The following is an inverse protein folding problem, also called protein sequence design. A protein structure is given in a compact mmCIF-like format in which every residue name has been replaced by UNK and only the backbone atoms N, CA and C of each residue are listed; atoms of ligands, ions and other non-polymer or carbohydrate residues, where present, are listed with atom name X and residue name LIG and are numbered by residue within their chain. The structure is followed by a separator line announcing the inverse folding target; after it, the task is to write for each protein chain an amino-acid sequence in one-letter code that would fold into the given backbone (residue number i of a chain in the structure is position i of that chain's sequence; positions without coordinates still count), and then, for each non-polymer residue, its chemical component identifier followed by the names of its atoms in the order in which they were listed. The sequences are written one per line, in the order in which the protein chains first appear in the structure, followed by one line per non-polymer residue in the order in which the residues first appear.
data_IF_408204741152
#
_entry.id   IF_408204741152
#
_cell.length_a   1.000
_cell.length_b   1.000
_cell.length_c   1.000
_cell.angle_alpha   90.00
_cell.angle_beta   90.00
_cell.angle_gamma   90.00
#
_symmetry.space_group_name_H-M   'P 1'
#
loop_
_entity.id
_entity.type
_entity.pdbx_description
1 polymer ?
#
# COMPACT_ATOMS: atom_id res chain seq x y z
N UNK A 1 0.88 -22.91 43.85
CA UNK A 1 1.22 -21.33 44.30
C UNK A 1 1.93 -20.85 44.76
N UNK A 2 3.11 -20.82 43.69
CA UNK A 2 4.50 -19.38 44.13
C UNK A 2 4.10 -18.65 43.58
N UNK A 3 3.59 -17.66 44.54
CA UNK A 3 3.54 -16.00 43.76
C UNK A 3 4.48 -15.41 43.16
N UNK A 4 4.40 -14.95 41.75
CA UNK A 4 5.21 -14.03 40.95
C UNK A 4 5.35 -13.21 41.16
N UNK A 5 6.65 -12.92 42.29
CA UNK A 5 6.70 -11.78 42.62
C UNK A 5 7.82 -10.97 42.20
N UNK A 6 7.98 -10.93 40.49
CA UNK A 6 9.02 -10.39 39.63
C UNK A 6 7.96 -9.44 38.82
N UNK A 7 6.68 -9.21 38.96
CA UNK A 7 6.12 -7.76 38.50
C UNK A 7 5.46 -6.83 38.83
N UNK A 8 6.76 -6.17 39.89
CA UNK A 8 6.80 -5.22 40.30
C UNK A 8 8.39 -4.76 40.89
N UNK A 9 9.56 -5.18 39.59
CA UNK A 9 10.99 -4.37 40.43
C UNK A 9 10.93 -3.14 40.31
N UNK A 10 10.53 -2.58 41.22
CA UNK A 10 10.42 -1.13 41.04
C UNK A 10 12.52 -0.78 40.28
N UNK A 11 12.68 -0.13 39.62
CA UNK A 11 13.60 0.35 38.46
C UNK A 11 14.73 0.90 39.48
N UNK A 12 16.00 0.31 39.80
CA UNK A 12 16.75 0.66 40.90
C UNK A 12 17.52 2.12 40.08
N UNK A 13 17.39 1.67 39.05
CA UNK A 13 18.44 2.95 37.99
C UNK A 13 17.82 3.90 37.87
N UNK A 14 17.92 5.19 37.37
CA UNK A 14 17.48 6.48 36.23
C UNK A 14 17.37 5.47 35.00
N UNK A 15 18.36 4.86 34.23
CA UNK A 15 18.01 4.28 33.17
C UNK A 15 17.00 3.18 33.39
N UNK A 16 16.80 2.12 33.91
CA UNK A 16 16.24 1.16 34.09
C UNK A 16 14.69 1.79 34.11
N UNK A 17 14.32 2.83 34.80
CA UNK A 17 13.38 3.75 35.47
C UNK A 17 12.73 4.62 33.87
N UNK A 18 12.98 4.72 33.38
CA UNK A 18 13.19 5.62 32.21
C UNK A 18 12.10 4.65 31.01
N UNK A 19 13.09 3.56 30.92
CA UNK A 19 12.73 2.13 29.61
C UNK A 19 11.66 1.78 30.31
N UNK A 20 11.38 1.79 31.40
CA UNK A 20 10.58 0.72 32.16
C UNK A 20 9.25 2.03 32.02
N UNK A 21 9.77 3.25 31.80
CA UNK A 21 7.75 4.20 31.95
C UNK A 21 7.74 4.20 29.98
N UNK A 22 8.24 4.29 29.27
CA UNK A 22 8.72 4.29 27.89
C UNK A 22 7.94 3.55 27.62
N UNK A 23 8.02 2.09 27.87
CA UNK A 23 7.56 0.57 27.70
C UNK A 23 5.86 0.93 27.96
N UNK A 24 6.08 1.20 29.51
CA UNK A 24 4.58 1.53 30.25
C UNK A 24 3.20 2.34 29.46
N UNK A 25 4.32 3.35 28.75
CA UNK A 25 3.72 4.84 28.13
C UNK A 25 2.82 3.94 26.62
N UNK A 26 3.93 3.34 26.25
CA UNK A 26 3.56 2.79 24.64
C UNK A 26 2.53 2.10 24.50
N UNK A 27 2.55 0.94 25.47
CA UNK A 27 1.78 0.04 26.19
C UNK A 27 -0.09 0.35 26.39
N UNK A 28 0.03 1.54 27.01
CA UNK A 28 -0.87 2.15 27.53
C UNK A 28 -1.75 2.80 26.28
N UNK A 29 -0.93 3.45 25.33
CA UNK A 29 -1.07 4.26 23.88
C UNK A 29 -1.66 2.59 22.72
N UNK A 30 -0.79 1.96 23.12
CA UNK A 30 -1.50 0.60 22.07
C UNK A 30 -2.94 0.79 22.10
N UNK A 31 -2.92 -0.36 24.01
CA UNK A 31 -4.48 -0.41 24.00
C UNK A 31 -5.37 0.45 24.48
N UNK A 32 -5.42 2.00 24.71
CA UNK A 32 -5.95 2.99 24.43
C UNK A 32 -6.58 2.75 22.65
N UNK A 33 -5.69 2.17 21.89
CA UNK A 33 -6.07 2.64 20.59
C UNK A 33 -7.49 0.96 20.48
N UNK A 34 -6.64 -0.02 20.74
CA UNK A 34 -7.35 -1.20 20.80
C UNK A 34 -9.26 -0.81 21.33
N UNK A 35 -9.11 -0.14 22.56
CA UNK A 35 -10.41 0.21 22.80
C UNK A 35 -11.26 1.51 22.07
N UNK A 36 -10.31 2.35 21.59
CA UNK A 36 -11.36 3.21 20.88
C UNK A 36 -11.67 2.54 19.45
N UNK A 37 -10.70 1.84 18.91
CA UNK A 37 -10.86 1.49 17.00
C UNK A 37 -11.76 0.31 17.36
N UNK A 38 -11.61 -0.68 18.35
CA UNK A 38 -12.47 -2.13 18.31
C UNK A 38 -13.20 -2.29 19.72
N UNK A 39 -14.04 -1.44 20.10
CA UNK A 39 -14.40 -1.62 21.37
C UNK A 39 -15.20 -2.61 21.85
N UNK A 40 -15.65 -3.34 20.48
CA UNK A 40 -16.84 -4.58 20.75
C UNK A 40 -15.37 -5.77 20.92
N UNK A 41 -14.06 -5.92 19.85
CA UNK A 41 -13.19 -7.21 20.36
C UNK A 41 -12.64 -6.55 21.55
N UNK A 42 -12.18 -5.89 22.19
CA UNK A 42 -11.71 -5.39 23.55
C UNK A 42 -12.23 -5.76 24.68
N UNK A 43 -14.23 -5.75 24.67
CA UNK A 43 -14.95 -6.17 25.78
C UNK A 43 -14.80 -7.69 25.06
N UNK A 44 -14.99 -8.39 24.45
CA UNK A 44 -15.04 -10.29 24.27
C UNK A 44 -13.40 -10.94 24.55
N UNK A 45 -12.48 -9.65 24.04
CA UNK A 45 -11.19 -10.39 24.41
C UNK A 45 -11.05 -11.02 25.81
N UNK A 46 -10.75 -12.44 25.64
CA UNK A 46 -10.52 -13.24 26.92
C UNK A 46 -9.20 -13.30 27.23
N UNK A 47 -7.90 -12.39 26.73
CA UNK A 47 -6.54 -12.36 26.81
C UNK A 47 -6.27 -11.30 27.81
N UNK A 48 -5.85 -11.92 28.92
CA UNK A 48 -5.17 -11.70 30.20
C UNK A 48 -4.60 -10.01 29.96
N UNK A 49 -4.60 -8.41 30.20
CA UNK A 49 -3.80 -7.41 29.98
C UNK A 49 -2.60 -7.64 29.88
N UNK A 50 -1.45 -8.48 31.10
CA UNK A 50 -0.43 -8.60 30.98
C UNK A 50 0.50 -10.26 30.61
N UNK A 51 -0.25 -10.72 29.78
CA UNK A 51 -0.32 -12.11 29.61
C UNK A 51 0.80 -11.44 28.25
N UNK A 52 1.65 -12.62 28.26
CA UNK A 52 2.81 -12.54 27.13
C UNK A 52 3.34 -14.26 26.81
N UNK A 53 3.11 -14.52 26.03
CA UNK A 53 3.08 -16.16 25.51
C UNK A 53 4.61 -16.09 24.57
N UNK A 54 5.37 -14.88 24.11
CA UNK A 54 6.41 -14.89 23.84
C UNK A 54 7.51 -13.61 24.57
N UNK A 55 8.00 -14.46 25.55
CA UNK A 55 9.22 -13.68 26.48
C UNK A 55 9.91 -12.50 25.15
N UNK A 56 10.45 -12.94 23.99
CA UNK A 56 11.25 -12.22 23.32
C UNK A 56 10.21 -11.10 22.66
N UNK A 57 9.28 -11.28 22.47
CA UNK A 57 8.72 -10.12 22.05
C UNK A 57 8.49 -8.74 22.84
N UNK A 58 8.29 -7.31 22.55
CA UNK A 58 7.99 -6.18 22.77
C UNK A 58 6.44 -5.91 23.00
N UNK A 59 5.77 -6.99 22.18
CA UNK A 59 4.60 -7.09 23.06
C UNK A 59 4.11 -8.29 23.30
N UNK A 60 2.36 -7.91 24.37
CA UNK A 60 2.16 -8.57 24.89
C UNK A 60 0.64 -9.27 23.86
N UNK A 61 0.59 -10.08 24.33
CA UNK A 61 -0.36 -10.85 23.37
C UNK A 61 -1.44 -10.37 23.35
N UNK A 62 -2.53 -9.34 24.15
CA UNK A 62 -3.60 -8.18 23.82
C UNK A 62 -3.05 -6.99 23.18
N UNK A 63 -1.85 -6.83 22.59
CA UNK A 63 -1.16 -6.07 21.31
C UNK A 63 -1.16 -6.48 20.31
N UNK A 64 -0.62 -7.81 20.56
CA UNK A 64 -0.62 -8.54 19.27
C UNK A 64 -1.76 -8.91 18.55
N UNK A 65 -3.03 -8.94 19.45
CA UNK A 65 -4.66 -9.03 19.36
C UNK A 65 -4.81 -7.63 18.64
N UNK A 66 -4.69 -6.64 18.90
CA UNK A 66 -5.06 -5.35 18.34
C UNK A 66 -4.22 -4.99 16.77
N UNK A 67 -3.29 -5.47 16.81
CA UNK A 67 -2.25 -4.84 15.56
C UNK A 67 -2.81 -6.25 14.50
N UNK A 68 -2.90 -7.52 14.90
CA UNK A 68 -4.15 -8.29 14.04
C UNK A 68 -5.16 -7.67 13.29
N UNK A 69 -6.07 -7.50 14.21
CA UNK A 69 -7.33 -7.07 14.28
C UNK A 69 -7.23 -5.71 13.21
N UNK A 70 -5.84 -4.54 13.38
CA UNK A 70 -5.61 -3.14 12.52
C UNK A 70 -5.30 -4.48 10.83
N UNK A 71 -4.72 -4.95 10.95
CA UNK A 71 -3.68 -5.80 9.86
C UNK A 71 -5.29 -6.44 8.71
N UNK A 72 -6.12 -7.56 9.93
CA UNK A 72 -7.29 -7.83 9.14
C UNK A 72 -8.18 -6.80 8.56
N UNK A 73 -8.82 -5.97 9.50
CA UNK A 73 -9.75 -4.84 9.05
C UNK A 73 -9.04 -3.36 8.37
N UNK A 74 -8.35 -2.85 8.61
CA UNK A 74 -8.29 -1.61 8.02
C UNK A 74 -6.66 -1.32 7.06
N UNK A 75 -5.95 -2.29 7.08
CA UNK A 75 -4.36 -1.97 6.25
C UNK A 75 -3.40 -3.23 6.60
N UNK A 76 -2.76 -3.47 5.91
CA UNK A 76 -1.57 -4.72 5.70
C UNK A 76 -0.76 -3.66 6.83
N UNK A 77 -0.69 -4.42 7.87
CA UNK A 77 0.97 -4.34 8.45
C UNK A 77 1.78 -5.30 7.87
N UNK A 78 2.89 -4.72 7.62
CA UNK A 78 4.00 -5.19 7.57
C UNK A 78 5.00 -6.52 8.40
N UNK A 79 5.15 -7.23 7.89
CA UNK A 79 6.17 -8.55 9.21
C UNK A 79 4.67 -8.53 10.05
N UNK A 80 4.24 -8.55 9.71
CA UNK A 80 2.81 -9.15 10.58
C UNK A 80 3.13 -10.58 11.29
N UNK A 81 3.25 -12.00 10.07
CA UNK A 81 3.62 -12.96 10.93
C UNK A 81 4.98 -13.01 11.79
N UNK A 82 5.71 -11.95 11.80
CA UNK A 82 6.96 -11.92 12.91
C UNK A 82 6.84 -11.02 13.66
N UNK A 83 5.35 -10.35 14.28
CA UNK A 83 5.54 -9.62 14.84
C UNK A 83 5.58 -10.37 16.18
N UNK A 84 5.38 -11.59 16.69
CA UNK A 84 5.56 -12.26 17.92
C UNK A 84 6.99 -12.62 18.43
N UNK A 85 8.05 -12.02 17.66
CA UNK A 85 9.43 -12.23 17.26
C UNK A 85 10.17 -10.79 17.50
N UNK A 86 9.34 -9.86 17.43
CA UNK A 86 10.24 -8.90 17.36
C UNK A 86 10.54 -7.66 18.63
N UNK A 87 11.71 -7.92 18.78
CA UNK A 87 12.03 -7.21 20.04
C UNK A 87 12.13 -5.79 20.49
N UNK A 88 11.56 -4.97 19.65
CA UNK A 88 11.26 -3.37 19.98
C UNK A 88 10.08 -3.72 19.11
N UNK A 89 9.51 -2.35 19.77
CA UNK A 89 8.26 -1.73 19.48
C UNK A 89 8.31 -0.58 17.72
N UNK A 90 7.69 -1.07 17.07
CA UNK A 90 8.28 -0.45 15.72
C UNK A 90 6.58 0.65 15.71
N UNK A 91 6.76 1.52 14.69
CA UNK A 91 6.10 2.72 14.23
C UNK A 91 5.24 1.81 13.54
N UNK A 92 4.15 2.02 12.39
CA UNK A 92 3.71 1.48 11.41
C UNK A 92 4.31 2.01 10.20
N UNK A 93 5.30 0.78 9.84
CA UNK A 93 5.85 0.76 8.52
C UNK A 93 4.47 1.17 7.41
N UNK A 94 5.20 1.76 6.13
CA UNK A 94 4.33 1.92 5.23
C UNK A 94 4.89 1.36 4.25
N UNK A 95 4.86 0.28 3.62
CA UNK A 95 5.62 -0.26 2.31
C UNK A 95 4.85 -0.16 1.18
N UNK A 96 5.61 -0.38 -0.06
CA UNK A 96 5.84 -0.15 -1.52
C UNK A 96 4.53 -1.88 -1.65
N UNK A 97 3.04 -1.62 -1.75
CA UNK A 97 2.35 -2.92 -2.13
C UNK A 97 2.18 -2.89 -3.54
N UNK A 98 3.08 -2.98 -4.65
CA UNK A 98 3.63 -3.32 -6.05
C UNK A 98 5.02 -3.65 -5.86
N UNK A 99 5.27 -4.36 -6.71
CA UNK A 99 6.60 -4.41 -7.49
C UNK A 99 7.13 -3.16 -8.36
N UNK A 100 8.27 -2.34 -7.97
CA UNK A 100 8.88 -1.18 -8.81
C UNK A 100 9.05 -1.73 -10.05
N UNK A 101 8.62 -1.76 -10.85
CA UNK A 101 8.75 -2.28 -12.40
C UNK A 101 10.57 -1.83 -13.02
N UNK A 102 11.16 -0.79 -12.44
CA UNK A 102 12.53 -0.15 -12.49
C UNK A 102 13.48 -1.14 -11.80
N UNK A 103 13.25 -2.01 -11.04
CA UNK A 103 13.61 -3.16 -10.33
C UNK A 103 13.24 -4.26 -10.90
N UNK A 104 12.82 -4.59 -11.68
CA UNK A 104 12.20 -5.59 -12.10
C UNK A 104 13.22 -5.90 -13.89
N UNK A 105 12.85 -7.25 -14.04
CA UNK A 105 13.15 -7.46 -16.01
C UNK A 105 11.90 -6.78 -16.56
N UNK A 106 11.93 -5.91 -17.63
CA UNK A 106 10.92 -5.63 -18.56
C UNK A 106 10.13 -6.54 -18.76
N UNK A 107 10.82 -8.18 -19.37
CA UNK A 107 10.35 -8.94 -20.15
C UNK A 107 9.78 -10.14 -18.74
N UNK A 108 10.14 -9.49 -17.43
CA UNK A 108 8.94 -9.87 -16.47
C UNK A 108 7.93 -9.46 -16.57
N UNK A 109 7.47 -8.00 -16.63
CA UNK A 109 6.61 -7.23 -16.54
C UNK A 109 5.03 -8.18 -17.58
N UNK A 110 4.06 -7.99 -16.62
CA UNK A 110 2.67 -8.20 -16.78
C UNK A 110 2.36 -7.49 -18.19
N UNK A 111 1.64 -8.27 -19.03
CA UNK A 111 1.08 -7.63 -20.42
C UNK A 111 0.97 -6.33 -20.29
N UNK A 112 0.01 -5.95 -19.28
CA UNK A 112 -0.44 -5.05 -19.53
C UNK A 112 0.39 -3.68 -18.79
N UNK A 113 0.82 -3.87 -17.59
CA UNK A 113 1.90 -3.36 -17.46
C UNK A 113 3.18 -3.16 -18.49
N UNK A 114 3.53 -3.80 -19.20
CA UNK A 114 4.35 -3.53 -20.67
C UNK A 114 3.60 -2.23 -21.53
N UNK A 115 2.43 -2.80 -21.70
CA UNK A 115 1.44 -1.65 -22.71
C UNK A 115 1.77 -0.20 -22.01
N UNK A 116 1.60 -0.03 -20.72
CA UNK A 116 0.84 0.73 -20.23
C UNK A 116 3.02 2.01 -20.42
N UNK A 117 3.55 0.95 -19.96
CA UNK A 117 4.98 1.79 -19.51
C UNK A 117 5.52 1.91 -21.18
N UNK A 118 5.38 1.30 -22.60
CA UNK A 118 5.52 1.80 -23.72
C UNK A 118 4.62 2.77 -24.11
N UNK A 119 3.40 2.85 -23.77
CA UNK A 119 2.28 3.97 -24.25
C UNK A 119 3.45 5.48 -23.83
N UNK A 120 4.06 5.16 -22.20
CA UNK A 120 4.54 5.95 -21.47
C UNK A 120 5.95 6.41 -22.44
N UNK A 121 6.67 5.84 -22.93
CA UNK A 121 7.92 5.87 -23.58
C UNK A 121 8.65 5.48 -22.94
N UNK A 122 8.55 4.46 -21.79
CA UNK A 122 9.75 3.76 -21.04
C UNK A 122 9.38 2.12 -21.32
N UNK A 123 8.83 1.94 -22.44
CA UNK A 123 9.22 0.25 -22.78
C UNK A 123 9.59 -0.02 -24.05
N UNK A 124 8.51 -1.11 -25.16
CA UNK A 124 9.15 -1.42 -26.47
C UNK A 124 8.60 0.13 -27.64
N UNK A 125 9.97 0.12 -28.67
CA UNK A 125 9.80 1.32 -29.30
C UNK A 125 8.74 0.77 -30.33
N UNK A 126 7.85 2.03 -31.25
CA UNK A 126 7.00 1.36 -31.82
C UNK A 126 6.93 0.18 -32.92
N UNK A 127 8.62 0.10 -33.21
CA UNK A 127 8.75 -0.80 -34.38
C UNK A 127 8.60 -2.60 -33.69
N UNK A 128 8.34 -2.52 -32.43
CA UNK A 128 7.98 -4.15 -32.07
C UNK A 128 6.76 -3.98 -31.66
N UNK A 129 5.87 -3.15 -31.32
CA UNK A 129 4.52 -2.50 -31.23
C UNK A 129 3.31 -4.03 -31.96
N UNK A 130 3.83 -4.31 -33.09
CA UNK A 130 3.35 -5.08 -33.87
C UNK A 130 3.26 -6.51 -33.44
N UNK A 131 4.43 -7.12 -32.97
CA UNK A 131 4.86 -8.11 -32.25
C UNK A 131 4.36 -8.27 -30.70
N UNK A 132 4.60 -7.49 -29.77
CA UNK A 132 3.93 -7.54 -28.87
C UNK A 132 2.59 -7.11 -28.34
N UNK A 133 2.11 -6.81 -28.98
CA UNK A 133 0.92 -5.94 -28.55
C UNK A 133 -0.49 -6.18 -30.06
N UNK A 134 0.18 -6.37 -31.13
CA UNK A 134 -0.66 -7.01 -32.48
C UNK A 134 -1.31 -5.69 -33.30
N UNK A 135 -0.68 -4.44 -33.08
CA UNK A 135 -0.66 -3.54 -33.86
C UNK A 135 0.54 -2.70 -33.37
N UNK A 136 0.87 -1.78 -34.90
CA UNK A 136 1.63 -0.82 -34.31
C UNK A 136 1.12 0.17 -34.78
N UNK A 137 1.18 1.51 -34.21
CA UNK A 137 0.91 2.95 -33.84
C UNK A 137 1.73 3.70 -35.15
N UNK A 138 1.13 4.44 -35.76
CA UNK A 138 1.76 5.57 -36.95
C UNK A 138 2.03 6.31 -35.62
N UNK A 139 1.69 6.91 -34.39
CA UNK A 139 2.53 7.77 -33.71
C UNK A 139 1.95 7.35 -32.30
N UNK A 140 3.07 7.76 -30.98
CA UNK A 140 3.01 7.52 -29.46
C UNK A 140 3.66 8.97 -29.29
N UNK A 141 2.61 9.92 -28.69
CA UNK A 141 3.30 11.14 -28.34
C UNK A 141 3.83 11.12 -26.63
N UNK A 142 5.20 11.54 -26.72
CA UNK A 142 5.88 11.49 -25.35
C UNK A 142 5.35 12.12 -24.89
N UNK A 143 5.85 11.65 -23.46
CA UNK A 143 4.98 11.59 -21.95
C UNK A 143 5.06 13.02 -21.58
N UNK A 144 5.87 13.88 -21.55
CA UNK A 144 6.14 15.14 -21.48
C UNK A 144 5.19 16.07 -22.67
N UNK A 145 4.95 15.85 -23.05
CA UNK A 145 3.45 16.59 -24.08
C UNK A 145 2.29 16.40 -23.81
N UNK A 146 2.10 15.35 -23.01
CA UNK A 146 1.12 14.86 -22.63
C UNK A 146 -0.01 16.18 -21.22
N UNK A 147 -0.74 16.77 -21.56
CA UNK A 147 -1.53 16.85 -20.70
C UNK A 147 -2.17 16.66 -20.01
N UNK A 148 -2.10 15.73 -18.89
CA UNK A 148 -2.69 14.66 -18.11
C UNK A 148 -4.21 15.17 -17.70
N UNK A 149 -4.56 16.35 -17.52
CA UNK A 149 -6.06 17.10 -17.11
C UNK A 149 -6.61 16.14 -18.19
N UNK A 150 -6.24 16.82 -19.31
CA UNK A 150 -6.83 16.46 -20.78
C UNK A 150 -7.26 15.37 -20.98
N UNK A 151 -5.99 14.32 -20.54
CA UNK A 151 -5.62 12.61 -20.46
C UNK A 151 -7.03 12.01 -19.81
N UNK A 152 -7.57 12.70 -18.05
CA UNK A 152 -8.20 12.27 -17.59
C UNK A 152 -9.67 12.51 -18.28
N UNK A 153 -9.87 13.40 -18.91
CA UNK A 153 -11.12 14.06 -19.18
C UNK A 153 -11.12 13.44 -20.53
N UNK A 154 -10.72 12.64 -21.11
CA UNK A 154 -10.65 12.22 -22.51
C UNK A 154 -10.91 10.41 -21.91
N UNK A 155 -10.60 10.11 -21.46
CA UNK A 155 -10.58 8.95 -20.76
C UNK A 155 -12.23 8.98 -19.97
N UNK A 156 -13.03 9.75 -18.94
CA UNK A 156 -14.00 9.74 -18.85
C UNK A 156 -14.84 9.57 -19.71
N UNK A 157 -15.08 9.84 -21.09
CA UNK A 157 -15.88 9.71 -22.19
C UNK A 157 -16.27 8.52 -22.77
N UNK A 158 -15.24 7.37 -22.48
CA UNK A 158 -15.66 6.35 -22.68
C UNK A 158 -16.30 5.22 -21.64
N UNK A 159 -16.78 4.04 -21.80
CA UNK A 159 -17.64 3.05 -20.74
C UNK A 159 -16.61 2.63 -19.93
N UNK A 160 -16.60 2.14 -18.86
CA UNK A 160 -15.76 1.10 -18.53
C UNK A 160 -15.65 -0.29 -19.23
N UNK A 161 -14.70 -0.79 -19.23
CA UNK A 161 -13.55 -0.06 -18.09
C UNK A 161 -12.36 1.04 -18.50
N UNK A 162 -12.36 1.13 -20.20
CA UNK A 162 -11.58 2.29 -20.46
C UNK A 162 -11.42 3.26 -19.76
N UNK A 163 -12.81 3.82 -19.07
CA UNK A 163 -13.00 5.31 -18.28
C UNK A 163 -11.70 4.97 -17.31
N UNK A 164 -10.85 4.32 -16.85
CA UNK A 164 -9.98 4.37 -15.70
C UNK A 164 -9.07 3.67 -16.39
N UNK A 165 -8.71 3.99 -17.61
CA UNK A 165 -7.57 4.04 -18.55
C UNK A 165 -6.20 5.36 -17.32
N UNK A 166 -6.31 6.35 -16.56
CA UNK A 166 -6.13 7.24 -15.81
C UNK A 166 -5.56 6.87 -14.47
N UNK A 167 -6.33 6.12 -13.98
CA UNK A 167 -6.17 5.62 -13.04
C UNK A 167 -4.89 4.17 -13.15
N UNK A 168 -4.79 3.48 -14.12
CA UNK A 168 -4.23 2.66 -14.15
C UNK A 168 -2.89 3.23 -14.53
N UNK A 169 -2.33 4.67 -15.46
CA UNK A 169 -1.60 5.27 -15.80
C UNK A 169 -0.98 5.83 -14.51
N UNK A 170 -1.56 6.35 -13.61
CA UNK A 170 -0.99 6.91 -12.48
C UNK A 170 -0.18 5.98 -11.33
N UNK A 171 -1.18 4.70 -11.48
CA UNK A 171 -0.56 4.05 -10.41
C UNK A 171 0.54 3.10 -10.83
N UNK A 172 1.20 3.04 -12.26
CA UNK A 172 2.16 2.66 -13.06
C UNK A 172 3.87 4.12 -12.50
N UNK A 173 3.12 5.65 -12.85
CA UNK A 173 3.93 6.14 -12.81
C UNK A 173 3.81 7.03 -11.39
N UNK A 174 3.65 5.80 -9.93
CA UNK A 174 3.24 5.97 -8.73
C UNK A 174 3.33 7.91 -8.47
N UNK A 175 2.00 8.37 -8.97
CA UNK A 175 0.99 9.66 -9.13
C UNK A 175 -0.27 9.78 -8.59
N UNK A 176 -0.38 8.55 -7.73
CA UNK A 176 -2.05 8.71 -7.62
C UNK A 176 -2.19 9.48 -6.21
N UNK A 177 -1.45 10.22 -5.61
CA UNK A 177 -1.59 10.80 -4.18
C UNK A 177 -2.26 9.89 -3.52
N UNK A 178 -1.87 8.51 -3.15
CA UNK A 178 -2.28 8.28 -2.54
C UNK A 178 -0.68 7.21 -1.86
N UNK A 179 -0.42 7.32 -0.29
CA UNK A 179 0.40 6.45 0.08
C UNK A 179 0.98 5.25 -0.06
N UNK A 180 -0.31 4.32 -0.40
CA UNK A 180 -0.36 2.84 -0.41
C UNK A 180 1.14 2.73 -1.80
N UNK A 181 -0.01 3.38 -2.98
CA UNK A 181 0.56 3.19 -4.62
C UNK A 181 1.78 3.79 -4.86
N UNK A 182 1.79 5.35 -4.17
CA UNK A 182 3.23 5.87 -4.50
C UNK A 182 4.17 6.05 -3.68
N UNK A 183 4.51 5.30 -2.38
CA UNK A 183 5.52 4.58 -1.72
C UNK A 183 6.53 3.68 -2.24
N UNK A 184 7.52 4.15 -2.56
CA UNK A 184 8.79 3.14 -3.38
C UNK A 184 9.89 2.35 -1.77
N UNK A 185 10.52 1.51 -2.28
CA UNK A 185 11.55 1.28 -0.68
C UNK A 185 12.26 1.96 -0.65
N UNK A 186 12.55 3.22 -1.40
CA UNK A 186 13.86 4.27 -1.43
C UNK A 186 12.72 5.50 -0.44
N UNK A 187 11.21 5.81 -0.23
CA UNK A 187 10.71 6.37 0.41
C UNK A 187 9.45 5.54 1.51
N UNK A 188 9.79 4.89 1.40
CA UNK A 188 9.29 3.86 2.64
C UNK A 188 9.20 4.81 4.52
N UNK A 189 7.96 4.93 4.97
CA UNK A 189 7.73 6.15 6.30
C UNK A 189 7.54 4.64 6.91
N UNK A 190 7.82 5.61 8.13
CA UNK A 190 7.14 5.40 9.55
C UNK A 190 6.15 5.94 10.46
N UNK A 191 5.11 5.53 10.26
CA UNK A 191 4.01 6.85 11.22
C UNK A 191 4.09 6.02 12.75
N UNK A 192 3.64 6.60 13.54
CA UNK A 192 3.49 6.36 14.77
C UNK A 192 2.23 5.88 15.42
N UNK A 193 1.60 4.92 16.31
CA UNK A 193 0.88 4.72 16.15
C UNK A 193 0.14 5.46 17.17
N UNK A 194 -0.90 6.37 16.24
CA UNK A 194 -2.11 7.30 16.47
C UNK A 194 -3.29 6.88 16.35
N UNK A 195 -4.28 7.24 16.64
CA UNK A 195 -5.73 7.43 16.00
C UNK A 195 -5.65 7.95 14.71
N UNK A 196 -4.95 9.01 14.80
CA UNK A 196 -5.38 9.94 13.40
C UNK A 196 -4.20 8.97 12.78
N UNK A 197 -2.92 9.26 12.01
CA UNK A 197 -2.27 7.81 11.53
C UNK A 197 -3.01 6.51 11.36
N UNK A 198 -3.84 6.09 11.94
CA UNK A 198 -4.16 4.75 11.66
C UNK A 198 -5.31 5.00 10.96
N UNK A 199 -6.72 6.39 11.11
CA UNK A 199 -7.89 6.65 10.21
C UNK A 199 -7.38 6.82 9.17
N UNK A 200 -6.75 7.69 8.88
CA UNK A 200 -5.55 8.13 7.33
C UNK A 200 -5.00 6.95 6.49
N UNK A 201 -4.72 6.17 7.68
CA UNK A 201 -3.80 5.29 6.67
C UNK A 201 -4.97 3.84 6.35
N UNK A 202 -5.93 3.80 7.26
CA UNK A 202 -7.14 3.15 6.87
C UNK A 202 -8.02 3.45 5.51
N UNK A 203 -8.21 4.84 5.62
CA UNK A 203 -8.83 5.41 4.23
C UNK A 203 -7.97 5.56 3.06
N UNK A 204 -6.90 5.75 3.24
CA UNK A 204 -5.83 5.71 2.04
C UNK A 204 -5.58 4.18 1.25
N UNK A 205 -5.76 3.29 2.56
CA UNK A 205 -5.76 1.82 2.03
C UNK A 205 -6.92 1.59 1.21
N UNK A 206 -8.12 2.03 1.68
CA UNK A 206 -9.81 1.77 1.04
C UNK A 206 -9.44 2.14 -0.49
N UNK A 207 -8.88 3.48 -0.36
CA UNK A 207 -8.71 4.53 -1.59
C UNK A 207 -7.99 3.26 -2.77
N UNK A 208 -6.66 2.74 -1.88
CA UNK A 208 -6.29 2.10 -2.58
C UNK A 208 -6.75 0.88 -3.59
N UNK A 209 -7.24 -0.01 -2.79
CA UNK A 209 -7.98 -1.00 -3.05
C UNK A 209 -8.92 -1.00 -4.37
N UNK A 210 -10.17 0.13 -4.10
CA UNK A 210 -10.58 0.94 -5.06
C UNK A 210 -10.18 1.27 -6.48
N UNK A 211 -8.40 1.53 -6.58
CA UNK A 211 -8.13 1.59 -7.62
C UNK A 211 -6.83 0.82 -8.12
N UNK A 212 -6.98 -0.25 -7.78
CA UNK A 212 -6.58 -1.38 -8.11
C UNK A 212 -7.40 -2.15 -8.88
N UNK A 213 -8.74 -2.32 -8.23
CA UNK A 213 -9.66 -2.93 -8.35
C UNK A 213 -9.84 -2.54 -9.86
N UNK A 214 -9.95 -0.89 -10.60
CA UNK A 214 -10.51 -0.60 -11.66
C UNK A 214 -9.22 -0.55 -12.89
N UNK A 215 -7.78 -0.06 -12.01
CA UNK A 215 -6.95 -1.00 -12.76
C UNK A 215 -6.72 -2.24 -13.46
N UNK A 216 -7.09 -3.12 -12.61
CA UNK A 216 -7.15 -4.47 -12.86
C UNK A 216 -8.10 -4.89 -13.80
N UNK A 217 -9.30 -3.74 -13.98
CA UNK A 217 -10.61 -4.10 -14.83
C UNK A 217 -9.95 -3.54 -16.14
N UNK A 218 -9.09 -2.65 -16.41
CA UNK A 218 -8.10 -2.21 -18.00
C UNK A 218 -7.71 -3.00 -17.83
N UNK A 219 -6.59 -3.44 -17.02
CA UNK A 219 -5.36 -4.64 -17.48
C UNK A 219 -5.64 -5.79 -18.32
N UNK A 220 -7.21 -6.17 -17.67
CA UNK A 220 -7.77 -7.13 -18.58
C UNK A 220 -8.48 -6.94 -19.67
N UNK A 221 -8.80 -5.65 -20.20
CA UNK A 221 -9.61 -5.12 -21.05
C UNK A 221 -8.31 -4.71 -22.38
N UNK A 222 -6.83 -4.27 -21.87
CA UNK A 222 -6.06 -4.37 -22.44
C UNK A 222 -5.15 -5.47 -23.33
N UNK A 223 -5.16 -6.23 -22.59
CA UNK A 223 -4.86 -8.02 -22.51
C UNK A 223 -6.18 -8.66 -23.61
N UNK A 224 -7.18 -8.35 -23.70
CA UNK A 224 -8.00 -9.34 -24.58
C UNK A 224 -8.13 -8.32 -25.37
N UNK A 225 -8.19 -7.40 -25.63
CA UNK A 225 -9.30 -6.46 -26.57
C UNK A 225 -8.12 -5.37 -27.46
N UNK A 226 -8.25 -5.84 -28.67
CA UNK A 226 -7.10 -4.86 -29.87
C UNK A 226 -7.43 -3.85 -30.01
N UNK A 227 -8.86 -3.78 -29.95
CA UNK A 227 -9.34 -2.39 -30.09
C UNK A 227 -9.56 -1.50 -28.93
N UNK A 228 -9.31 -2.09 -27.53
CA UNK A 228 -9.33 -1.31 -26.72
C UNK A 228 -7.87 -0.59 -26.30
N UNK A 229 -6.68 -1.38 -26.97
CA UNK A 229 -5.49 -1.21 -26.97
C UNK A 229 -5.27 0.35 -28.28
N UNK A 230 -5.40 0.29 -29.12
CA UNK A 230 -6.09 1.39 -30.09
C UNK A 230 -6.72 2.27 -29.80
N UNK A 231 -7.44 2.06 -28.90
CA UNK A 231 -8.48 3.50 -27.98
C UNK A 231 -7.17 3.95 -26.99
N UNK A 232 -6.54 3.21 -26.13
CA UNK A 232 -5.78 3.74 -25.01
C UNK A 232 -4.68 4.97 -25.81
N UNK A 233 -4.17 4.24 -26.90
CA UNK A 233 -2.87 5.16 -27.82
C UNK A 233 -4.19 6.75 -28.51
N UNK A 234 -4.81 6.35 -28.68
CA UNK A 234 -6.11 7.61 -29.46
C UNK A 234 -6.13 8.11 -28.29
N UNK A 235 -6.28 7.87 -27.53
CA UNK A 235 -6.56 8.89 -26.09
C UNK A 235 -5.66 9.54 -25.70
N UNK A 236 -4.19 8.68 -25.58
CA UNK A 236 -2.86 9.40 -24.67
C UNK A 236 -3.47 10.74 -25.84
N UNK A 237 -2.71 9.69 -27.34
CA UNK A 237 -2.12 10.84 -28.48
C UNK A 237 -3.10 12.36 -28.49
N UNK A 238 -4.42 12.14 -28.57
CA UNK A 238 -5.41 13.29 -28.17
C UNK A 238 -5.35 14.32 -27.26
N UNK A 239 -4.22 13.85 -26.15
CA UNK A 239 -4.19 13.90 -25.08
C UNK A 239 -3.15 15.34 -24.91
N UNK A 240 -1.78 14.56 -26.13
CA UNK A 240 -0.79 15.87 -26.15
C UNK A 240 -1.42 17.23 -27.08
N UNK A 241 -0.16 17.99 -26.58
CA UNK A 241 -0.33 19.36 -27.37
C UNK A 241 -0.83 18.90 -28.92
N UNK A 242 -1.34 19.91 -29.49
CA UNK A 242 -1.51 19.87 -30.46
C UNK A 242 -0.37 21.06 -31.53
#
# INVERSE_FOLDING_TARGET
MLGNIYSFKIPITCITAVNYLENLSERVNILSLYQRLFPEKWLESTIPINKQSHPSSAYLDREIEFINLVNENLFPIEYIDEIEFNSERDSILVSPQRLEWWNEDFEELVYSEKFLLSLMGQGYNINQWKLNFGFTPDYIAPAEEIYFEKFVKLCRRYKSPLQYLDIAIRIIDYSTENIWLDITCETSDWLEWTYENIVFLAQKWQEAVLMIEKSNEVSHLLETSLSARKAAVKIWNQASKA
#
